data_IF_427549581019
#
_entry.id   IF_427549581019
#
_cell.length_a   1.000
_cell.length_b   1.000
_cell.length_c   1.000
_cell.angle_alpha   90.00
_cell.angle_beta   90.00
_cell.angle_gamma   90.00
#
_symmetry.space_group_name_H-M   'P 1'
#
loop_
_entity.id
_entity.type
_entity.pdbx_description
1 polymer ?
#
# COMPACT_ATOMS: atom_id res chain seq x y z
N UNK A 1 -0.97 22.40 12.97
CA UNK A 1 -1.35 21.79 11.51
C UNK A 1 -2.05 20.35 12.17
N UNK A 2 -3.10 20.18 12.14
CA UNK A 2 -3.47 18.74 12.54
C UNK A 2 -3.13 17.73 11.23
N UNK A 3 -3.47 16.86 11.41
CA UNK A 3 -2.99 15.64 10.42
C UNK A 3 -3.75 14.39 10.66
N UNK A 4 -3.88 13.52 9.92
CA UNK A 4 -5.15 12.12 9.71
C UNK A 4 -4.05 11.15 9.96
N UNK A 5 -4.25 10.95 10.94
CA UNK A 5 -3.54 9.43 11.97
C UNK A 5 -3.99 8.46 10.72
N UNK A 6 -5.48 8.05 10.38
CA UNK A 6 -5.65 7.07 9.72
C UNK A 6 -4.75 7.02 8.58
N UNK A 7 -4.96 8.28 7.82
CA UNK A 7 -3.56 7.75 6.65
C UNK A 7 -2.40 7.92 6.61
N UNK A 8 -1.95 8.20 7.55
CA UNK A 8 -0.22 7.71 7.85
C UNK A 8 -0.30 6.16 8.50
N UNK A 9 -1.21 5.94 9.73
CA UNK A 9 -1.47 4.24 9.71
C UNK A 9 -1.36 3.63 8.50
N UNK A 10 -2.55 4.13 7.28
CA UNK A 10 -2.60 3.43 6.28
C UNK A 10 -1.43 3.42 5.24
N UNK A 11 -0.43 4.47 5.50
CA UNK A 11 0.60 4.41 4.38
C UNK A 11 1.75 3.79 4.92
N UNK A 12 1.58 3.56 6.35
CA UNK A 12 3.06 2.81 6.88
C UNK A 12 2.40 1.20 6.85
N UNK A 13 1.48 0.73 7.44
CA UNK A 13 0.50 -0.54 7.26
C UNK A 13 1.17 -1.00 5.74
N UNK A 14 1.22 -0.22 4.71
CA UNK A 14 1.62 -0.03 3.25
C UNK A 14 2.97 -0.58 3.21
N UNK A 15 3.63 0.32 3.15
CA UNK A 15 5.01 0.33 3.53
C UNK A 15 5.57 -1.39 4.13
N UNK A 16 4.84 -1.23 5.40
CA UNK A 16 5.53 -2.14 5.91
C UNK A 16 4.79 -4.26 5.34
N UNK A 17 4.06 -3.94 4.62
CA UNK A 17 3.28 -4.67 3.76
C UNK A 17 4.42 -5.10 2.53
N UNK A 18 4.79 -4.75 2.01
CA UNK A 18 5.78 -4.11 1.01
C UNK A 18 6.77 -4.33 1.48
N UNK A 19 7.55 -4.53 2.51
CA UNK A 19 8.91 -4.76 3.10
C UNK A 19 8.86 -6.60 2.94
N UNK A 20 7.35 -7.18 4.09
CA UNK A 20 7.29 -8.05 4.05
C UNK A 20 7.11 -8.92 2.69
N UNK A 21 6.22 -8.50 1.65
CA UNK A 21 6.33 -9.17 0.20
C UNK A 21 7.83 -9.56 -0.51
N UNK A 22 8.91 -8.42 -0.37
CA UNK A 22 10.19 -8.26 -0.64
C UNK A 22 10.52 -9.69 0.09
N UNK A 23 10.40 -9.44 1.47
CA UNK A 23 11.89 -10.76 2.46
C UNK A 23 11.00 -12.00 1.86
N UNK A 24 9.92 -12.00 1.94
CA UNK A 24 9.27 -13.40 2.16
C UNK A 24 9.23 -14.12 0.25
N UNK A 25 9.20 -13.29 -0.50
CA UNK A 25 9.57 -13.82 -2.28
C UNK A 25 11.20 -13.73 -2.31
N UNK A 26 11.97 -12.51 -1.78
CA UNK A 26 13.29 -12.22 -2.16
C UNK A 26 13.93 -13.99 -1.48
N UNK A 27 13.42 -14.43 -0.42
CA UNK A 27 14.00 -15.29 0.74
C UNK A 27 13.55 -16.54 0.14
N UNK A 28 12.68 -16.53 -0.74
CA UNK A 28 12.13 -17.82 -1.85
C UNK A 28 13.24 -18.20 -2.88
N UNK A 29 13.27 -17.24 -3.13
CA UNK A 29 14.58 -17.46 -4.24
C UNK A 29 16.18 -17.65 -4.04
N UNK A 30 16.33 -16.87 -2.96
CA UNK A 30 17.66 -16.88 -2.30
C UNK A 30 17.86 -18.41 -1.49
N UNK A 31 16.90 -18.97 -0.98
CA UNK A 31 17.38 -19.95 0.25
C UNK A 31 16.84 -21.35 -0.68
N UNK A 32 16.80 -21.06 -2.14
CA UNK A 32 16.49 -22.76 -2.54
C UNK A 32 17.71 -23.43 -2.60
N UNK A 33 16.88 -25.30 -2.86
CA UNK A 33 17.49 -26.11 -2.47
C UNK A 33 17.79 -27.01 -4.04
N UNK A 34 16.84 -26.88 -5.06
CA UNK A 34 16.65 -27.39 -5.86
C UNK A 34 16.43 -26.34 -7.35
N UNK A 35 16.85 -26.79 -8.54
CA UNK A 35 16.60 -25.89 -10.06
C UNK A 35 14.76 -25.84 -9.92
N UNK A 36 14.34 -26.61 -9.68
CA UNK A 36 12.52 -26.50 -9.54
C UNK A 36 12.13 -25.65 -8.68
N UNK A 37 12.49 -25.93 -7.41
CA UNK A 37 12.22 -24.87 -6.46
C UNK A 37 12.57 -23.15 -6.57
N UNK A 38 13.91 -23.19 -7.53
CA UNK A 38 14.10 -21.44 -8.04
C UNK A 38 13.01 -21.35 -8.95
N UNK A 39 12.69 -22.14 -9.99
CA UNK A 39 12.14 -21.49 -11.37
C UNK A 39 10.76 -21.35 -10.50
N UNK A 40 10.18 -22.16 -9.48
CA UNK A 40 8.88 -21.59 -8.73
C UNK A 40 8.70 -20.59 -8.42
N UNK A 41 9.65 -20.43 -7.10
CA UNK A 41 9.78 -18.82 -6.69
C UNK A 41 10.37 -17.89 -7.53
N UNK A 42 10.78 -18.17 -8.67
CA UNK A 42 11.08 -16.85 -10.24
C UNK A 42 9.20 -16.79 -11.09
N UNK A 43 8.83 -17.89 -10.83
CA UNK A 43 7.41 -17.50 -11.57
C UNK A 43 6.51 -16.99 -10.50
N UNK A 44 6.70 -17.01 -9.29
CA UNK A 44 5.57 -17.05 -7.92
C UNK A 44 6.07 -15.11 -7.95
N UNK A 45 7.07 -15.10 -7.72
CA UNK A 45 7.69 -13.72 -7.78
C UNK A 45 7.10 -12.86 -8.59
N UNK A 46 7.32 -12.76 -9.78
CA UNK A 46 7.28 -12.28 -11.36
C UNK A 46 5.76 -11.79 -10.86
N UNK A 47 4.80 -12.97 -11.03
CA UNK A 47 3.45 -12.96 -11.10
C UNK A 47 2.85 -12.19 -9.51
N UNK A 48 3.82 -11.45 -8.58
CA UNK A 48 3.34 -10.64 -7.41
C UNK A 48 3.77 -9.64 -7.75
N UNK A 49 4.63 -9.21 -8.43
CA UNK A 49 5.91 -8.17 -8.60
C UNK A 49 5.22 -6.43 -8.82
N UNK A 50 3.82 -7.14 -9.83
CA UNK A 50 3.01 -6.10 -10.16
C UNK A 50 2.60 -5.13 -8.81
N UNK A 51 1.75 -6.23 -8.09
CA UNK A 51 0.86 -5.76 -6.78
C UNK A 51 2.22 -5.24 -5.93
N UNK A 52 3.06 -5.80 -6.07
CA UNK A 52 3.59 -4.96 -4.87
C UNK A 52 4.46 -3.65 -5.32
N UNK A 53 4.63 -3.25 -6.76
CA UNK A 53 4.83 -1.71 -6.82
C UNK A 53 3.77 -1.07 -6.43
N UNK A 54 2.45 -1.59 -6.86
CA UNK A 54 1.00 -0.97 -6.90
C UNK A 54 1.08 -0.26 -5.51
N UNK A 55 1.52 -1.57 -4.73
CA UNK A 55 1.03 -1.30 -2.97
C UNK A 55 2.28 -0.41 -2.66
N UNK A 56 2.84 -0.25 -3.21
CA UNK A 56 4.19 0.44 -2.45
C UNK A 56 3.73 1.65 -2.57
N UNK A 57 3.56 2.21 -4.20
CA UNK A 57 3.23 3.35 -5.18
C UNK A 57 1.67 3.65 -4.21
N UNK A 58 1.05 3.32 -3.92
CA UNK A 58 -0.20 3.17 -2.86
C UNK A 58 -0.06 3.90 -1.47
N UNK A 59 1.16 3.66 -0.99
CA UNK A 59 1.67 3.85 0.31
C UNK A 59 2.59 5.23 0.18
N UNK A 60 3.11 5.41 -0.43
CA UNK A 60 3.90 6.48 -0.56
C UNK A 60 2.62 7.55 -1.40
N UNK A 61 2.03 8.13 -1.91
CA UNK A 61 1.59 8.52 -2.17
C UNK A 61 -0.04 9.18 -1.09
N UNK A 62 -0.45 7.81 -0.55
CA UNK A 62 -1.48 8.31 0.93
C UNK A 62 -0.53 8.70 2.15
N UNK A 63 0.64 8.29 2.34
CA UNK A 63 1.44 9.11 3.02
C UNK A 63 1.91 10.61 2.76
N UNK A 64 2.19 10.30 1.25
CA UNK A 64 2.52 12.31 1.84
C UNK A 64 1.05 12.92 1.32
N UNK A 65 0.37 12.62 0.72
CA UNK A 65 -1.20 13.45 1.19
C UNK A 65 -1.44 13.38 2.51
N UNK A 66 -1.58 12.50 3.34
CA UNK A 66 -1.77 13.03 5.11
C UNK A 66 -0.74 14.13 5.40
N UNK A 67 0.50 13.88 4.89
CA UNK A 67 1.67 15.01 5.04
C UNK A 67 1.25 16.60 4.45
N UNK A 68 0.58 16.49 3.51
CA UNK A 68 0.41 17.97 2.69
C UNK A 68 -0.98 18.05 2.57
N UNK A 69 -1.74 16.91 3.45
CA UNK A 69 -3.02 17.43 3.60
C UNK A 69 -4.10 18.00 2.38
N UNK A 70 -3.32 16.82 1.38
CA UNK A 70 -4.12 17.27 0.16
C UNK A 70 -4.87 15.73 0.09
N UNK A 71 -6.44 16.00 0.00
CA UNK A 71 -7.33 14.80 -0.23
C UNK A 71 -7.23 14.20 -1.36
N UNK A 72 -6.72 14.73 -2.43
CA UNK A 72 -6.62 14.18 -3.99
C UNK A 72 -5.50 13.11 -3.66
N UNK A 73 -3.96 13.26 -3.27
CA UNK A 73 -3.25 12.20 -3.41
C UNK A 73 -4.00 10.92 -2.52
N UNK A 74 -4.20 11.15 -1.13
CA UNK A 74 -5.03 9.36 -0.21
C UNK A 74 -5.75 9.33 -1.17
N UNK A 75 -6.57 9.70 -2.20
CA UNK A 75 -7.31 9.11 -2.68
C UNK A 75 -6.51 8.49 -4.25
N UNK A 76 -5.94 9.00 -4.22
CA UNK A 76 -5.24 8.19 -5.53
C UNK A 76 -4.38 6.99 -4.52
N UNK A 77 -3.77 6.87 -3.94
CA UNK A 77 -3.17 6.24 -2.70
C UNK A 77 -4.63 5.08 -2.86
N UNK A 78 -6.02 5.63 -1.94
CA UNK A 78 -6.41 4.21 -2.16
C UNK A 78 -7.05 3.49 -2.98
N UNK A 79 -7.44 3.72 -3.91
CA UNK A 79 -7.75 3.75 -5.14
C UNK A 79 -6.24 3.17 -5.93
N UNK A 80 -5.09 2.90 -5.93
CA UNK A 80 -3.99 2.05 -6.13
C UNK A 80 -3.88 1.07 -5.50
N UNK A 81 -3.87 1.11 -3.89
CA UNK A 81 -4.79 -0.41 -3.29
C UNK A 81 -5.97 -0.73 -3.34
N UNK A 82 -6.28 -0.34 -3.79
CA UNK A 82 -7.77 -1.21 -4.77
C UNK A 82 -7.15 -2.09 -6.04
N UNK A 83 -6.81 -1.45 -7.06
CA UNK A 83 -5.83 -2.03 -8.26
C UNK A 83 -4.48 -3.03 -8.05
N UNK A 84 -3.95 -2.57 -6.30
CA UNK A 84 -3.18 -3.71 -6.07
C UNK A 84 -3.64 -5.18 -5.79
N UNK A 85 -4.93 -4.77 -5.13
CA UNK A 85 -6.24 -5.92 -4.98
C UNK A 85 -6.32 -6.59 -5.69
N UNK A 86 -7.11 -6.08 -7.06
CA UNK A 86 -7.70 -6.35 -7.84
C UNK A 86 -6.66 -7.30 -9.05
N UNK A 87 -5.36 -6.77 -9.18
CA UNK A 87 -4.18 -7.35 -9.78
C UNK A 87 -3.98 -8.51 -9.01
N UNK A 88 -4.01 -9.17 -7.89
CA UNK A 88 -3.26 -10.58 -7.09
C UNK A 88 -4.39 -10.52 -6.14
N UNK A 89 -5.84 -10.91 -6.70
CA UNK A 89 -6.82 -11.35 -5.46
C UNK A 89 -6.35 -12.25 -4.48
N UNK A 90 -5.53 -13.32 -4.39
CA UNK A 90 -5.09 -13.81 -3.42
C UNK A 90 -4.67 -13.02 -1.68
N UNK A 91 -3.87 -11.91 -2.15
CA UNK A 91 -3.64 -11.72 -1.23
C UNK A 91 -4.38 -9.81 -0.98
N UNK A 92 -5.22 -10.05 -1.73
CA UNK A 92 -6.30 -9.06 -1.40
C UNK A 92 -6.79 -8.55 0.08
N UNK A 93 -7.18 -10.03 1.31
CA UNK A 93 -7.70 -9.51 2.02
C UNK A 93 -6.56 -8.78 3.19
N UNK A 94 -5.33 -8.71 2.79
CA UNK A 94 -4.42 -7.91 3.50
C UNK A 94 -3.98 -6.73 3.52
N UNK A 95 -4.70 -6.75 2.01
CA UNK A 95 -5.28 -4.95 1.06
C UNK A 95 -5.87 -4.32 1.65
N UNK A 96 -7.51 -4.56 1.96
CA UNK A 96 -8.75 -4.45 2.44
C UNK A 96 -8.78 -3.92 3.62
N UNK A 97 -7.80 -3.83 5.13
CA UNK A 97 -7.60 -2.96 5.51
C UNK A 97 -6.98 -1.66 5.62
N UNK A 98 -6.26 -1.79 4.12
CA UNK A 98 -5.43 -1.04 3.94
C UNK A 98 -6.07 0.09 3.23
N UNK A 99 -7.06 -0.19 2.49
CA UNK A 99 -8.33 0.19 1.14
C UNK A 99 -9.09 0.93 2.65
N UNK A 100 -9.79 0.72 3.30
CA UNK A 100 -10.85 1.30 4.49
C UNK A 100 -10.01 2.24 5.20
N UNK A 101 -8.69 1.61 5.81
CA UNK A 101 -7.76 2.68 6.29
C UNK A 101 -7.59 3.95 5.29
N UNK A 102 -7.18 4.10 3.99
CA UNK A 102 -7.08 5.26 3.14
C UNK A 102 -8.51 6.13 2.88
N UNK A 103 -9.36 5.50 2.89
CA UNK A 103 -10.43 5.96 2.40
C UNK A 103 -11.25 6.80 3.83
N UNK A 104 -11.22 6.49 5.20
CA UNK A 104 -11.06 6.94 6.37
C UNK A 104 -10.19 8.03 6.36
N UNK A 105 -9.05 7.72 6.07
CA UNK A 105 -8.05 8.75 5.88
C UNK A 105 -7.94 9.86 5.15
N UNK A 106 -8.75 9.85 3.64
CA UNK A 106 -9.32 10.82 2.76
C UNK A 106 -10.59 11.76 3.55
N UNK A 107 -11.22 11.06 4.00
CA UNK A 107 -12.78 12.12 4.61
C UNK A 107 -11.95 12.92 5.57
N UNK A 108 -11.13 12.60 6.87
CA UNK A 108 -10.38 12.70 7.78
C UNK A 108 -9.36 14.36 6.83
N UNK A 109 -8.45 13.99 5.82
CA UNK A 109 -7.91 14.76 5.40
C UNK A 109 -8.58 15.97 4.81
N UNK A 110 -9.68 15.67 3.99
CA UNK A 110 -11.11 16.52 3.35
C UNK A 110 -11.53 17.51 4.99
N UNK A 111 -11.78 17.11 5.84
CA UNK A 111 -12.30 17.67 7.06
C UNK A 111 -11.23 18.44 7.70
N UNK A 112 -9.92 18.27 7.28
CA UNK A 112 -9.29 19.10 8.56
C UNK A 112 -8.58 20.13 7.20
N UNK A 113 -8.39 19.76 6.16
CA UNK A 113 -7.95 20.80 5.22
C UNK A 113 -9.12 22.30 5.10
N UNK A 114 -10.82 21.97 5.36
CA UNK A 114 -11.59 22.65 5.62
C UNK A 114 -11.63 23.94 6.84
N UNK A 115 -11.03 23.09 8.17
CA UNK A 115 -10.70 23.32 9.40
C UNK A 115 -9.42 24.19 9.65
N UNK A 116 -8.26 23.74 8.41
CA UNK A 116 -7.17 24.68 8.34
C UNK A 116 -7.42 26.25 7.40
N UNK A 117 -8.07 26.20 6.49
CA UNK A 117 -9.00 27.42 5.89
C UNK A 117 -9.53 28.60 6.84
N UNK A 118 -9.74 27.95 7.51
CA UNK A 118 -10.95 28.85 8.81
C UNK A 118 -10.02 29.58 9.67
N UNK A 119 -8.54 29.38 10.15
CA UNK A 119 -7.74 29.87 10.96
C UNK A 119 -6.62 30.64 9.98
#
# INVERSE_FOLDING_TARGET
MKKSKAAIIAGVLGILYTIYLMAHFGGAIVNTTSDAEALGGAIASALVMPQMILVLLASIFTLVGAFINKAGFVLTGAILFCVGAAVFFLYAIFIVPMIVLSFIGYSKVKKIKAANSQI
#
